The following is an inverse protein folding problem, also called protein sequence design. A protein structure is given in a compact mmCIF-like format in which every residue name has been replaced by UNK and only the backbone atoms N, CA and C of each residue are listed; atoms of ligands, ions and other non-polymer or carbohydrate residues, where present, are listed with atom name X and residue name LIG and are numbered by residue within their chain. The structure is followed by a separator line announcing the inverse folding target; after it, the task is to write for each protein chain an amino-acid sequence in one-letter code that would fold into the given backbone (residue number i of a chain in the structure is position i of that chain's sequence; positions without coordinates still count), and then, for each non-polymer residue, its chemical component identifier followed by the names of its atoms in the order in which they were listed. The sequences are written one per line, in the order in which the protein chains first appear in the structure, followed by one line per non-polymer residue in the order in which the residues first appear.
data_IF_946415170540
#
_entry.id   IF_946415170540
#
_cell.length_a   1.000
_cell.length_b   1.000
_cell.length_c   1.000
_cell.angle_alpha   90.00
_cell.angle_beta   90.00
_cell.angle_gamma   90.00
#
_symmetry.space_group_name_H-M   'P 1'
#
loop_
_entity.id
_entity.type
_entity.pdbx_description
1 polymer ?
#
# COMPACT_ATOMS: atom_id res chain seq x y z
N UNK A 1 -31.36 -14.83 -44.94
CA UNK A 1 -30.91 -15.16 -43.85
C UNK A 1 -29.78 -14.36 -43.04
N UNK A 2 -29.48 -13.80 -44.14
CA UNK A 2 -28.00 -12.71 -44.23
C UNK A 2 -28.47 -11.45 -43.44
N UNK A 3 -29.60 -10.82 -43.27
CA UNK A 3 -30.10 -9.73 -41.85
C UNK A 3 -29.80 -10.74 -40.57
N UNK A 4 -30.49 -11.61 -39.92
CA UNK A 4 -30.30 -12.57 -38.72
C UNK A 4 -28.80 -13.13 -38.51
N UNK A 5 -27.63 -13.08 -39.66
CA UNK A 5 -26.49 -13.26 -39.62
C UNK A 5 -25.65 -12.20 -39.51
N UNK A 6 -26.01 -11.01 -40.21
CA UNK A 6 -25.21 -9.39 -39.78
C UNK A 6 -25.56 -9.06 -38.18
N UNK A 7 -26.77 -9.49 -37.77
CA UNK A 7 -27.49 -8.90 -36.23
C UNK A 7 -26.61 -9.60 -35.16
N UNK A 8 -26.55 -10.90 -35.44
CA UNK A 8 -25.61 -12.00 -34.23
C UNK A 8 -24.20 -11.56 -34.77
N UNK A 9 -23.64 -11.25 -35.56
CA UNK A 9 -22.31 -11.20 -35.59
C UNK A 9 -21.24 -9.59 -34.91
N UNK A 10 -22.85 -8.57 -35.42
CA UNK A 10 -22.75 -7.48 -34.67
C UNK A 10 -22.80 -7.38 -33.52
N UNK A 11 -23.54 -8.33 -32.68
CA UNK A 11 -23.03 -8.61 -31.18
C UNK A 11 -22.78 -9.14 -30.67
N UNK A 12 -22.03 -10.62 -31.36
CA UNK A 12 -20.74 -11.16 -31.01
C UNK A 12 -19.29 -10.20 -30.93
N UNK A 13 -19.65 -9.17 -31.73
CA UNK A 13 -18.46 -8.14 -31.72
C UNK A 13 -18.41 -7.02 -30.72
N UNK A 14 -19.95 -6.77 -30.36
CA UNK A 14 -19.88 -5.63 -29.53
C UNK A 14 -19.70 -6.48 -28.06
N UNK A 15 -20.20 -7.84 -27.72
CA UNK A 15 -19.84 -8.28 -26.53
C UNK A 15 -18.26 -8.78 -26.54
N UNK A 16 -17.43 -9.07 -27.49
CA UNK A 16 -15.92 -8.86 -27.27
C UNK A 16 -15.09 -7.69 -27.03
N UNK A 17 -15.73 -6.91 -27.83
CA UNK A 17 -15.36 -5.27 -27.30
C UNK A 17 -15.43 -4.79 -26.29
N UNK A 18 -16.51 -5.13 -25.58
CA UNK A 18 -16.81 -4.85 -23.94
C UNK A 18 -15.98 -5.69 -22.84
N UNK A 19 -15.70 -7.34 -23.21
CA UNK A 19 -15.08 -7.92 -22.60
C UNK A 19 -13.57 -7.39 -22.60
N UNK A 20 -12.91 -6.91 -23.72
CA UNK A 20 -11.21 -6.84 -24.04
C UNK A 20 -11.01 -5.50 -22.93
N UNK A 21 -12.40 -4.20 -23.13
CA UNK A 21 -12.57 -3.19 -22.21
C UNK A 21 -12.72 -3.40 -20.69
N UNK A 22 -13.47 -4.26 -20.17
CA UNK A 22 -13.37 -5.00 -18.65
C UNK A 22 -12.26 -5.22 -18.40
N UNK A 23 -11.14 -6.09 -19.14
CA UNK A 23 -9.89 -6.75 -18.78
C UNK A 23 -8.80 -5.75 -18.70
N UNK A 24 -8.80 -5.05 -19.84
CA UNK A 24 -8.07 -3.61 -19.54
C UNK A 24 -8.04 -3.01 -18.29
N UNK A 25 -9.30 -2.47 -18.07
CA UNK A 25 -9.53 -1.60 -16.74
C UNK A 25 -9.61 -2.70 -15.32
N UNK A 26 -10.11 -4.17 -15.32
CA UNK A 26 -9.39 -4.81 -14.31
C UNK A 26 -8.12 -4.83 -14.18
N UNK A 27 -7.20 -4.99 -15.05
CA UNK A 27 -5.56 -5.18 -15.07
C UNK A 27 -4.99 -3.69 -14.91
N UNK A 28 -5.56 -1.97 -15.11
CA UNK A 28 -4.94 -1.08 -14.61
C UNK A 28 -4.98 -0.99 -12.96
N UNK A 29 -6.87 -1.60 -12.80
CA UNK A 29 -6.74 -1.44 -11.40
C UNK A 29 -6.10 -1.80 -10.31
N UNK A 30 -6.03 -3.04 -10.91
CA UNK A 30 -5.14 -4.30 -10.14
C UNK A 30 -3.62 -3.57 -9.48
N UNK A 31 -2.93 -2.81 -10.86
CA UNK A 31 -1.88 -2.16 -11.02
C UNK A 31 -1.52 -1.24 -9.96
N UNK A 32 -2.73 -0.26 -10.04
CA UNK A 32 -2.82 0.87 -9.40
C UNK A 32 -2.96 0.49 -7.75
N UNK A 33 -3.92 -0.27 -7.56
CA UNK A 33 -3.88 -0.91 -6.15
C UNK A 33 -2.84 -0.94 -4.88
N UNK A 34 -2.20 -2.56 -6.37
CA UNK A 34 -0.89 -2.97 -5.87
C UNK A 34 0.27 -1.79 -5.70
N UNK A 35 0.24 -0.75 -6.03
CA UNK A 35 1.60 0.29 -6.40
C UNK A 35 1.08 0.86 -4.75
N UNK A 36 -0.16 1.38 -4.65
CA UNK A 36 -0.35 2.15 -3.60
C UNK A 36 0.13 1.38 -2.37
N UNK A 37 -0.43 0.18 -2.28
CA UNK A 37 0.01 -0.62 -1.45
C UNK A 37 1.19 -0.84 -0.83
N UNK A 38 2.11 -1.09 -1.87
CA UNK A 38 3.60 -0.87 -1.36
C UNK A 38 4.15 0.16 -1.07
N UNK A 39 3.32 1.73 -1.76
CA UNK A 39 3.87 2.64 -1.02
C UNK A 39 4.07 3.45 0.08
N UNK A 40 2.61 2.37 0.32
CA UNK A 40 2.30 2.52 1.86
C UNK A 40 3.25 1.72 2.78
N UNK A 41 3.07 0.24 2.47
CA UNK A 41 4.51 -0.30 3.35
C UNK A 41 5.57 -0.17 3.34
N UNK A 42 5.98 0.65 2.15
CA UNK A 42 7.26 1.48 1.92
C UNK A 42 7.49 2.09 2.64
N UNK A 43 6.67 3.79 2.98
CA UNK A 43 6.29 4.89 3.68
C UNK A 43 6.81 4.08 5.78
N UNK A 44 5.87 3.10 5.99
CA UNK A 44 5.67 2.98 7.21
C UNK A 44 7.02 1.68 7.32
N UNK A 45 7.20 1.23 6.41
CA UNK A 45 9.13 0.28 6.82
C UNK A 45 10.23 1.67 7.19
N UNK A 46 10.16 2.89 6.42
CA UNK A 46 11.12 3.60 6.21
C UNK A 46 10.69 4.90 7.61
N UNK A 47 9.85 5.17 7.80
CA UNK A 47 9.22 5.66 9.15
C UNK A 47 9.99 4.97 10.23
N UNK A 48 9.42 4.01 10.73
CA UNK A 48 10.06 2.97 11.59
C UNK A 48 11.64 2.47 11.28
N UNK A 49 12.15 2.63 11.01
CA UNK A 49 13.27 2.26 10.86
C UNK A 49 14.24 3.95 10.56
N UNK A 50 13.32 5.08 10.63
CA UNK A 50 14.52 6.18 11.39
C UNK A 50 14.39 6.25 13.00
N UNK A 51 13.06 5.96 13.27
CA UNK A 51 12.59 5.75 14.94
C UNK A 51 13.17 5.03 15.84
N UNK A 52 13.48 3.49 15.06
CA UNK A 52 14.84 2.94 15.44
C UNK A 52 15.89 3.32 15.96
N UNK A 53 16.39 4.15 14.36
CA UNK A 53 17.69 4.70 14.53
C UNK A 53 18.26 5.86 15.13
N UNK A 54 17.23 6.43 15.80
CA UNK A 54 16.90 7.81 16.99
C UNK A 54 17.03 7.51 17.88
N UNK A 55 16.00 6.15 18.40
CA UNK A 55 16.07 5.44 19.73
C UNK A 55 17.33 4.76 20.09
N UNK A 56 18.05 4.36 19.14
CA UNK A 56 19.46 3.45 19.66
C UNK A 56 20.26 4.92 19.81
N UNK A 57 20.34 5.86 20.10
CA UNK A 57 20.84 7.02 20.29
C UNK A 57 20.60 7.30 22.08
N UNK A 58 20.08 6.14 22.48
CA UNK A 58 19.53 6.38 23.81
C UNK A 58 18.79 7.96 23.81
N UNK A 59 18.19 8.18 23.03
CA UNK A 59 17.55 9.57 22.87
C UNK A 59 15.91 9.40 23.41
N UNK A 60 15.48 10.02 23.69
CA UNK A 60 13.90 10.08 23.79
C UNK A 60 13.26 10.55 22.20
N UNK A 61 12.49 9.79 21.89
CA UNK A 61 11.92 9.98 20.41
C UNK A 61 10.41 10.15 20.50
N UNK A 62 10.04 11.50 20.33
CA UNK A 62 8.42 11.96 20.42
C UNK A 62 7.73 11.76 19.04
N UNK A 63 6.69 10.54 19.38
CA UNK A 63 5.97 10.39 18.29
C UNK A 63 4.71 10.76 18.44
N UNK A 64 4.03 11.73 17.70
CA UNK A 64 2.59 11.91 17.92
C UNK A 64 1.72 11.03 16.96
N UNK A 65 0.89 10.20 18.17
CA UNK A 65 -0.20 9.31 17.14
C UNK A 65 -1.38 10.37 17.57
N UNK A 66 -1.92 10.65 16.78
CA UNK A 66 -3.35 11.50 16.74
C UNK A 66 -3.10 12.81 17.65
N UNK A 67 -3.99 12.98 18.58
CA UNK A 67 -3.58 14.24 19.68
C UNK A 67 -3.30 13.48 20.89
N UNK A 68 -2.29 12.81 21.23
CA UNK A 68 -1.54 12.17 21.91
C UNK A 68 -0.01 11.92 21.50
N UNK A 69 0.81 12.41 21.87
CA UNK A 69 2.37 12.56 22.18
C UNK A 69 3.22 11.23 23.13
N UNK A 70 3.40 10.06 22.57
CA UNK A 70 4.50 8.86 23.33
C UNK A 70 5.43 9.39 23.62
N UNK A 71 6.20 8.90 23.96
CA UNK A 71 7.78 8.78 23.90
C UNK A 71 8.54 7.48 24.23
N UNK A 72 9.26 7.21 22.91
CA UNK A 72 9.80 5.89 23.13
C UNK A 72 11.24 6.06 22.97
N UNK A 73 11.73 5.44 23.55
CA UNK A 73 13.25 4.85 24.02
C UNK A 73 13.52 3.54 23.97
N UNK A 74 14.48 2.92 23.61
CA UNK A 74 14.83 2.11 23.71
C UNK A 74 15.43 0.89 24.89
N UNK A 75 14.91 -0.40 24.82
CA UNK A 75 14.76 -0.84 25.75
C UNK A 75 16.25 -1.36 26.57
N UNK A 76 17.19 -1.75 25.19
CA UNK A 76 18.54 -1.58 25.79
C UNK A 76 19.04 -0.68 26.86
N UNK A 77 18.65 1.08 26.03
CA UNK A 77 18.95 2.17 26.88
C UNK A 77 18.55 2.12 28.30
N UNK A 78 17.63 1.20 28.84
CA UNK A 78 16.87 1.36 30.17
C UNK A 78 17.54 0.55 30.52
N UNK A 79 17.71 -0.66 30.19
CA UNK A 79 18.33 -1.79 31.14
C UNK A 79 19.83 -1.47 31.57
N UNK A 80 20.29 -1.01 30.28
CA UNK A 80 21.99 -0.62 30.68
C UNK A 80 21.78 0.50 32.30
N UNK A 81 20.94 0.88 32.68
CA UNK A 81 20.62 2.10 33.68
C UNK A 81 20.25 1.53 34.71
N UNK A 82 19.87 0.38 34.91
CA UNK A 82 19.06 -0.64 35.50
C UNK A 82 20.07 -1.58 36.54
N UNK A 83 21.51 -1.86 35.82
CA UNK A 83 22.65 -2.75 36.24
C UNK A 83 23.54 -2.01 36.95
N UNK A 84 23.26 -0.47 37.35
CA UNK A 84 24.59 0.37 37.79
C UNK A 84 24.24 0.55 39.15
#
# INVERSE_FOLDING_TARGET
MEKKAKIIIAVLTAIIIILAAFLIYSIYMGWFVAQQQYAYNYGYQMAILQVIQESRNCSLVPLVAGNQTFTLVDIECLRANTTG
#
